data_IF_125386291917
#
_entry.id   IF_125386291917
#
_cell.length_a   1.000
_cell.length_b   1.000
_cell.length_c   1.000
_cell.angle_alpha   90.00
_cell.angle_beta   90.00
_cell.angle_gamma   90.00
#
_symmetry.space_group_name_H-M   'P 1'
#
loop_
_entity.id
_entity.type
_entity.pdbx_description
1 polymer ?
#
# COMPACT_ATOMS: atom_id res chain seq x y z
N UNK A 1 -48.59 12.25 -34.46
CA UNK A 1 -47.77 13.09 -33.64
C UNK A 1 -47.66 12.74 -32.40
N UNK A 2 -46.62 12.01 -32.14
CA UNK A 2 -46.28 12.26 -30.67
C UNK A 2 -44.89 11.96 -29.84
N UNK A 3 -44.29 13.26 -29.08
CA UNK A 3 -43.23 13.75 -29.36
C UNK A 3 -42.32 12.27 -28.85
N UNK A 4 -41.05 12.13 -29.28
CA UNK A 4 -39.85 11.84 -28.88
C UNK A 4 -39.06 12.95 -27.82
N UNK A 5 -39.37 12.38 -26.42
CA UNK A 5 -38.47 13.28 -25.40
C UNK A 5 -37.60 12.14 -24.80
N UNK A 6 -36.14 11.53 -25.58
CA UNK A 6 -35.53 11.02 -25.02
C UNK A 6 -34.39 11.84 -24.02
N UNK A 7 -35.22 11.18 -22.71
CA UNK A 7 -34.22 11.79 -21.93
C UNK A 7 -32.46 11.17 -21.90
N UNK A 8 -31.70 12.55 -21.93
CA UNK A 8 -30.43 11.53 -21.82
C UNK A 8 -30.13 11.18 -20.38
N UNK A 9 -29.91 9.98 -20.27
CA UNK A 9 -29.04 9.16 -18.81
C UNK A 9 -27.95 9.80 -19.05
N UNK A 10 -27.78 10.71 -18.30
CA UNK A 10 -26.38 11.27 -18.31
C UNK A 10 -25.36 9.91 -17.59
N UNK A 11 -24.42 9.21 -18.52
CA UNK A 11 -23.91 8.28 -17.83
C UNK A 11 -22.73 8.77 -16.60
N UNK A 12 -23.28 8.14 -15.62
CA UNK A 12 -22.09 8.47 -14.23
C UNK A 12 -20.90 8.44 -15.14
N UNK A 13 -20.11 8.82 -15.61
CA UNK A 13 -18.56 8.28 -15.72
C UNK A 13 -18.43 7.56 -14.87
N UNK A 14 -18.28 6.45 -14.28
CA UNK A 14 -17.99 5.33 -13.42
C UNK A 14 -16.52 5.50 -13.67
N UNK A 15 -16.30 6.00 -12.10
CA UNK A 15 -14.50 6.65 -11.75
C UNK A 15 -13.73 5.18 -12.28
N UNK A 16 -12.29 5.40 -13.39
CA UNK A 16 -11.95 4.56 -13.78
C UNK A 16 -11.90 3.22 -12.78
N UNK A 17 -11.38 2.03 -12.74
CA UNK A 17 -11.40 1.23 -12.12
C UNK A 17 -10.34 1.84 -11.78
N UNK A 18 -9.36 1.60 -10.20
CA UNK A 18 -8.05 1.55 -9.82
C UNK A 18 -7.24 1.24 -10.66
N UNK A 19 -6.44 1.94 -11.52
CA UNK A 19 -5.19 1.79 -12.50
C UNK A 19 -4.46 0.89 -11.67
N UNK A 20 -4.49 -1.04 -11.82
CA UNK A 20 -3.56 -1.65 -10.33
C UNK A 20 -2.65 -1.00 -10.99
N UNK A 21 -2.17 -0.23 -9.07
CA UNK A 21 -1.10 0.46 -8.45
C UNK A 21 0.09 -0.45 -9.33
N UNK A 22 1.07 -0.42 -10.55
CA UNK A 22 1.42 -1.66 -11.07
C UNK A 22 2.18 -2.35 -9.68
N UNK A 23 1.67 -3.60 -9.77
CA UNK A 23 2.08 -4.69 -8.88
C UNK A 23 3.88 -4.98 -8.35
N UNK A 24 4.27 -3.11 -8.12
CA UNK A 24 5.94 -3.24 -8.08
C UNK A 24 6.15 -3.46 -6.88
N UNK A 25 6.19 -5.25 -6.58
CA UNK A 25 6.64 -5.98 -5.55
C UNK A 25 7.65 -4.85 -4.90
N UNK A 26 7.55 -4.76 -3.78
CA UNK A 26 7.73 -3.23 -3.06
C UNK A 26 9.39 -4.03 -2.58
N UNK A 27 10.35 -3.26 -3.00
CA UNK A 27 11.72 -3.48 -2.80
C UNK A 27 11.86 -3.63 -1.62
N UNK A 28 12.52 -5.38 -1.39
CA UNK A 28 13.52 -5.60 -0.36
C UNK A 28 14.87 -4.76 0.05
N UNK A 29 15.07 -4.90 1.53
CA UNK A 29 16.57 -3.88 1.86
C UNK A 29 17.37 -4.83 1.30
N UNK A 30 17.77 -6.04 1.35
CA UNK A 30 18.52 -6.82 0.43
C UNK A 30 18.82 -6.46 -0.87
N UNK A 31 17.75 -6.32 -1.75
CA UNK A 31 17.99 -6.19 -2.73
C UNK A 31 18.36 -4.57 -2.89
N UNK A 32 18.47 -3.66 -2.07
CA UNK A 32 18.98 -2.84 -2.29
C UNK A 32 20.74 -2.78 -2.35
N UNK A 33 21.25 -3.13 -1.28
CA UNK A 33 22.55 -3.99 -0.75
C UNK A 33 23.07 -4.32 -1.71
N UNK A 34 22.42 -5.52 -2.65
CA UNK A 34 23.17 -6.37 -3.48
C UNK A 34 23.28 -5.45 -4.85
N UNK A 35 22.44 -4.31 -5.31
CA UNK A 35 22.35 -3.53 -6.36
C UNK A 35 23.61 -3.16 -6.84
N UNK A 36 23.84 -3.33 -7.90
CA UNK A 36 25.31 -3.14 -8.69
C UNK A 36 24.93 -2.30 -9.79
N UNK A 37 25.59 -1.41 -10.09
CA UNK A 37 25.20 -0.41 -10.94
C UNK A 37 27.09 -0.52 -12.04
N UNK A 38 26.89 -0.43 -13.16
CA UNK A 38 28.26 -0.54 -14.03
C UNK A 38 28.52 1.04 -13.89
N UNK A 39 29.85 0.68 -14.00
CA UNK A 39 31.08 1.79 -13.96
C UNK A 39 30.89 2.51 -15.31
N UNK A 40 31.32 3.65 -15.26
CA UNK A 40 30.92 4.24 -16.61
C UNK A 40 32.66 5.76 -16.07
N UNK A 41 32.91 6.15 -17.26
CA UNK A 41 33.98 7.14 -17.16
C UNK A 41 33.82 8.48 -16.98
N UNK A 42 32.42 8.41 -17.02
CA UNK A 42 31.88 9.97 -16.32
C UNK A 42 30.80 9.34 -14.61
N UNK A 43 30.97 8.40 -14.36
CA UNK A 43 29.99 7.88 -13.21
C UNK A 43 30.59 8.48 -11.38
N UNK A 44 29.97 8.30 -10.57
CA UNK A 44 29.80 8.66 -9.50
C UNK A 44 30.68 7.66 -8.76
N UNK A 45 31.31 7.83 -7.68
CA UNK A 45 32.34 7.01 -7.22
C UNK A 45 31.41 5.68 -6.34
N UNK A 46 32.35 4.35 -6.69
CA UNK A 46 31.53 2.77 -6.47
C UNK A 46 31.27 2.73 -4.64
N UNK A 47 32.53 3.25 -4.44
CA UNK A 47 32.13 3.14 -3.01
C UNK A 47 31.51 4.50 -2.06
N UNK A 48 30.76 5.20 -2.45
CA UNK A 48 30.03 6.30 -2.20
C UNK A 48 28.79 5.64 -2.43
N UNK A 49 28.44 5.30 -3.52
CA UNK A 49 27.38 4.37 -3.92
C UNK A 49 26.86 3.62 -3.08
N UNK A 50 27.79 2.14 -2.75
CA UNK A 50 27.64 1.35 -1.92
C UNK A 50 27.40 2.05 -0.40
N UNK A 51 28.11 2.82 0.17
CA UNK A 51 27.71 2.97 1.46
C UNK A 51 26.26 3.72 1.41
N UNK A 52 25.70 4.44 0.16
CA UNK A 52 24.94 5.36 0.44
C UNK A 52 23.55 4.27 -0.08
N UNK A 53 23.96 3.19 -0.70
CA UNK A 53 22.54 1.81 -0.96
C UNK A 53 22.44 1.16 0.61
N UNK A 54 23.74 1.05 1.49
CA UNK A 54 23.42 0.36 2.51
C UNK A 54 22.47 1.31 3.36
N UNK A 55 23.23 2.25 3.92
CA UNK A 55 21.97 3.74 4.38
C UNK A 55 20.66 3.69 4.39
N UNK A 56 20.31 3.53 2.53
CA UNK A 56 18.86 3.44 2.07
C UNK A 56 18.11 2.04 2.55
N UNK A 57 18.74 1.16 2.88
CA UNK A 57 18.62 -0.06 2.87
C UNK A 57 17.85 0.21 4.11
N UNK A 58 19.11 0.46 5.18
CA UNK A 58 18.68 0.18 6.20
C UNK A 58 17.40 1.33 6.97
N UNK A 59 17.19 2.43 6.48
CA UNK A 59 15.87 3.21 6.55
C UNK A 59 15.05 2.66 6.37
N UNK A 60 14.89 1.68 4.97
CA UNK A 60 14.16 0.97 4.48
C UNK A 60 13.30 -0.11 5.33
N UNK A 61 14.42 -0.77 5.88
CA UNK A 61 14.18 -1.57 7.08
C UNK A 61 13.51 -1.42 8.31
N UNK A 62 13.56 -0.07 8.52
CA UNK A 62 12.82 0.62 9.58
C UNK A 62 11.99 0.75 9.18
N UNK A 63 11.17 1.54 8.25
CA UNK A 63 10.04 2.28 7.94
C UNK A 63 9.47 0.75 7.45
N UNK A 64 9.96 -0.28 6.61
CA UNK A 64 8.90 -1.31 6.80
C UNK A 64 8.63 -2.42 7.91
N UNK A 65 9.27 -1.85 8.86
CA UNK A 65 9.04 -3.15 10.12
C UNK A 65 8.22 -1.94 11.31
N UNK A 66 8.37 -0.54 10.81
CA UNK A 66 6.94 0.19 11.78
C UNK A 66 5.83 -0.13 10.95
N UNK A 67 5.94 -0.07 9.49
CA UNK A 67 4.39 0.07 8.90
C UNK A 67 3.88 -1.59 9.37
N UNK A 68 4.76 -2.88 9.62
CA UNK A 68 4.10 -3.93 10.41
C UNK A 68 3.78 -3.65 11.45
N UNK A 69 4.11 -3.09 12.46
CA UNK A 69 3.66 -2.80 13.34
C UNK A 69 2.46 -2.36 14.08
N UNK A 70 2.50 -1.05 12.60
CA UNK A 70 0.95 -0.68 12.73
C UNK A 70 -0.20 -1.25 12.02
N UNK A 71 0.14 -2.06 11.61
CA UNK A 71 -0.65 -3.17 10.34
C UNK A 71 -1.17 -4.46 11.50
N UNK A 72 -0.20 -4.84 12.76
CA UNK A 72 -0.22 -5.61 13.68
C UNK A 72 -1.50 -4.81 14.52
N UNK A 73 -1.15 -3.82 14.83
CA UNK A 73 -1.97 -3.20 15.68
C UNK A 73 -3.42 -2.67 15.31
N UNK A 74 -3.71 -2.13 13.88
CA UNK A 74 -5.01 -1.90 13.28
C UNK A 74 -5.22 -3.45 13.04
N UNK A 75 -4.56 -4.87 13.14
CA UNK A 75 -5.41 -5.81 13.45
C UNK A 75 -5.90 -5.82 14.70
N UNK A 76 -5.78 -6.31 15.62
CA UNK A 76 -5.89 -6.19 17.52
C UNK A 76 -7.42 -4.84 17.62
N UNK A 77 -6.88 -3.85 17.01
CA UNK A 77 -8.33 -2.87 16.85
C UNK A 77 -9.06 -3.13 16.44
N UNK A 78 -9.02 -3.91 15.13
CA UNK A 78 -9.93 -4.54 14.17
C UNK A 78 -10.99 -5.60 15.20
N UNK A 79 -10.07 -6.60 15.32
CA UNK A 79 -10.63 -8.17 16.00
C UNK A 79 -11.03 -7.58 17.50
N UNK A 80 -10.69 -6.57 18.58
CA UNK A 80 -11.55 -6.20 20.12
C UNK A 80 -13.10 -5.51 19.43
N UNK A 81 -13.08 -4.65 18.09
CA UNK A 81 -14.15 -4.11 17.87
C UNK A 81 -14.95 -5.25 17.42
N UNK A 82 -14.67 -5.75 16.51
CA UNK A 82 -15.46 -7.13 15.97
C UNK A 82 -16.20 -8.04 17.87
N UNK A 83 -15.15 -8.01 18.27
CA UNK A 83 -15.56 -9.01 19.14
C UNK A 83 -16.56 -8.46 20.06
N UNK A 84 -16.19 -7.14 20.47
CA UNK A 84 -17.37 -6.29 21.23
C UNK A 84 -18.64 -6.24 20.52
N UNK A 85 -18.68 -5.83 19.17
CA UNK A 85 -19.98 -6.00 18.36
C UNK A 85 -20.55 -7.07 18.57
N UNK A 86 -20.03 -8.42 18.28
CA UNK A 86 -21.22 -9.74 18.31
C UNK A 86 -21.26 -9.74 19.86
N UNK A 87 -20.56 -9.44 20.71
CA UNK A 87 -21.26 -9.38 22.01
C UNK A 87 -22.26 -8.59 21.80
N UNK A 88 -22.72 -7.48 21.58
CA UNK A 88 -23.41 -6.18 21.66
C UNK A 88 -24.73 -7.11 21.06
N UNK A 89 -24.63 -7.77 19.47
CA UNK A 89 -25.56 -8.63 19.16
C UNK A 89 -26.23 -9.57 19.40
N UNK A 90 -25.59 -10.09 20.35
CA UNK A 90 -25.84 -11.53 21.04
C UNK A 90 -26.63 -11.13 22.15
N UNK A 91 -26.30 -10.05 22.78
CA UNK A 91 -26.99 -9.68 24.22
C UNK A 91 -28.66 -8.60 23.63
N UNK A 92 -28.64 -8.02 22.42
CA UNK A 92 -29.69 -7.62 21.82
C UNK A 92 -30.43 -8.86 21.05
N UNK A 93 -30.45 -9.62 21.10
CA UNK A 93 -30.70 -11.06 20.33
C UNK A 93 -31.50 -11.81 21.77
N UNK A 94 -30.65 -11.72 22.72
CA UNK A 94 -31.48 -12.53 23.89
C UNK A 94 -32.64 -11.96 24.87
N UNK A 95 -32.75 -10.82 24.41
CA UNK A 95 -33.87 -9.90 24.77
C UNK A 95 -35.01 -9.55 23.86
#
# INVERSE_FOLDING_TARGET
>A
MRNLIRRPVKRRAEPPPPTRANETTPLRPWQIRDRCFPVTRRGLDPVEIRAFLHQVADELTVAQTALVAVQEENVRIKDALRAWQSAQFAQRHYR
#
